data_IF_604349513334
#
_entry.id   IF_604349513334
#
_cell.length_a   1.000
_cell.length_b   1.000
_cell.length_c   1.000
_cell.angle_alpha   90.00
_cell.angle_beta   90.00
_cell.angle_gamma   90.00
#
_symmetry.space_group_name_H-M   'P 1'
#
loop_
_entity.id
_entity.type
_entity.pdbx_description
1 polymer ?
#
# COMPACT_ATOMS: atom_id res chain seq x y z
N UNK A 1 -29.78 -14.21 -51.59
CA UNK A 1 -30.38 -15.77 -51.17
C UNK A 1 -29.78 -15.95 -49.93
N UNK A 2 -30.55 -17.10 -48.83
CA UNK A 2 -29.62 -17.82 -47.44
C UNK A 2 -29.29 -18.89 -48.27
N UNK A 3 -28.04 -19.68 -47.66
CA UNK A 3 -27.70 -20.60 -48.56
C UNK A 3 -27.06 -21.40 -47.34
N UNK A 4 -27.36 -22.90 -47.01
CA UNK A 4 -26.52 -23.85 -46.46
C UNK A 4 -25.66 -25.05 -46.97
N UNK A 5 -24.58 -25.05 -47.30
CA UNK A 5 -23.79 -25.53 -47.99
C UNK A 5 -23.10 -26.91 -48.10
N UNK A 6 -23.00 -26.99 -46.04
CA UNK A 6 -22.28 -28.56 -45.73
C UNK A 6 -23.14 -29.50 -44.79
N UNK A 7 -22.92 -30.47 -45.03
CA UNK A 7 -23.95 -31.55 -44.41
C UNK A 7 -24.29 -31.37 -43.21
N UNK A 8 -25.68 -31.24 -42.89
CA UNK A 8 -26.75 -30.86 -41.69
C UNK A 8 -26.32 -29.23 -41.72
N UNK A 9 -25.74 -28.46 -42.37
CA UNK A 9 -26.02 -26.77 -42.11
C UNK A 9 -27.35 -26.92 -42.24
N UNK A 10 -27.72 -26.03 -41.01
CA UNK A 10 -29.14 -25.05 -41.54
C UNK A 10 -28.95 -23.68 -41.43
N UNK A 11 -29.69 -23.00 -42.51
CA UNK A 11 -30.31 -21.66 -42.26
C UNK A 11 -31.58 -21.67 -42.02
N UNK A 12 -32.09 -21.36 -40.81
CA UNK A 12 -33.54 -20.71 -40.84
C UNK A 12 -34.73 -19.92 -41.25
N UNK A 13 -33.68 -19.36 -42.05
CA UNK A 13 -34.73 -17.86 -42.36
C UNK A 13 -33.49 -16.41 -42.74
N UNK A 14 -34.23 -15.00 -43.13
CA UNK A 14 -33.48 -14.29 -43.32
C UNK A 14 -33.17 -13.79 -44.84
N UNK A 15 -32.07 -12.87 -44.82
CA UNK A 15 -30.84 -12.88 -45.93
C UNK A 15 -30.18 -12.76 -46.10
N UNK A 16 -29.38 -13.27 -46.97
CA UNK A 16 -27.98 -13.66 -47.15
C UNK A 16 -27.21 -14.14 -46.20
N UNK A 17 -27.89 -14.92 -45.60
CA UNK A 17 -26.83 -15.67 -44.39
C UNK A 17 -26.06 -17.26 -44.92
N UNK A 18 -24.92 -17.38 -44.46
CA UNK A 18 -24.15 -18.41 -44.94
C UNK A 18 -23.69 -19.63 -44.29
N UNK A 19 -24.17 -20.72 -43.68
CA UNK A 19 -24.03 -21.43 -43.30
C UNK A 19 -22.88 -22.56 -43.91
N UNK A 20 -21.94 -22.70 -44.44
CA UNK A 20 -20.81 -23.42 -44.39
C UNK A 20 -19.78 -24.43 -43.70
N UNK A 21 -20.20 -24.44 -42.35
CA UNK A 21 -19.39 -25.75 -41.23
C UNK A 21 -20.64 -27.00 -41.35
N UNK A 22 -19.81 -28.18 -41.79
CA UNK A 22 -20.83 -29.01 -41.38
C UNK A 22 -21.24 -29.06 -40.29
N UNK A 23 -22.74 -29.42 -39.99
CA UNK A 23 -23.94 -29.09 -38.66
C UNK A 23 -23.42 -27.64 -38.17
N UNK A 24 -22.99 -26.46 -38.84
CA UNK A 24 -23.76 -24.75 -38.54
C UNK A 24 -24.85 -24.61 -38.59
N UNK A 25 -25.28 -23.57 -37.99
CA UNK A 25 -26.81 -22.96 -37.89
C UNK A 25 -26.83 -21.70 -37.62
N UNK A 26 -27.37 -21.43 -38.61
CA UNK A 26 -27.96 -19.77 -38.60
C UNK A 26 -29.69 -19.83 -38.31
N UNK A 27 -29.91 -19.14 -37.25
CA UNK A 27 -31.26 -18.97 -37.01
C UNK A 27 -32.05 -17.90 -37.68
N UNK A 28 -31.55 -17.03 -38.53
CA UNK A 28 -32.01 -15.90 -38.78
C UNK A 28 -31.54 -14.75 -39.03
N UNK A 29 -31.77 -13.20 -39.37
CA UNK A 29 -31.13 -12.07 -39.78
C UNK A 29 -30.39 -12.38 -40.90
N UNK A 30 -29.62 -11.35 -40.96
CA UNK A 30 -29.23 -11.06 -42.30
C UNK A 30 -27.47 -10.77 -42.62
N UNK A 31 -27.18 -11.40 -43.61
CA UNK A 31 -25.64 -11.16 -44.03
C UNK A 31 -24.64 -12.22 -43.19
N UNK A 32 -25.24 -13.26 -41.94
CA UNK A 32 -24.45 -13.67 -41.00
C UNK A 32 -23.43 -15.43 -41.57
N UNK A 33 -22.49 -15.27 -41.27
CA UNK A 33 -21.72 -16.14 -41.57
C UNK A 33 -21.39 -17.38 -40.44
N UNK A 34 -21.68 -18.73 -40.77
CA UNK A 34 -21.65 -19.72 -39.47
C UNK A 34 -20.54 -21.00 -40.77
N UNK A 35 -19.42 -20.53 -40.44
CA UNK A 35 -18.00 -20.96 -41.57
C UNK A 35 -17.46 -22.06 -40.68
N UNK A 36 -17.58 -22.49 -39.54
CA UNK A 36 -17.05 -23.60 -38.38
C UNK A 36 -17.83 -24.96 -38.38
N UNK A 37 -17.13 -25.70 -38.45
CA UNK A 37 -18.30 -27.27 -38.15
C UNK A 37 -18.70 -26.79 -36.69
N UNK A 38 -20.02 -27.19 -36.57
CA UNK A 38 -21.02 -27.26 -35.26
C UNK A 38 -20.81 -25.83 -34.83
N UNK A 39 -21.00 -24.92 -35.83
CA UNK A 39 -20.82 -23.39 -35.21
C UNK A 39 -22.05 -22.55 -35.11
N UNK A 40 -21.97 -21.69 -34.46
CA UNK A 40 -23.44 -21.23 -34.03
C UNK A 40 -23.93 -20.13 -34.55
N UNK A 41 -24.62 -19.18 -34.90
CA UNK A 41 -25.68 -17.97 -35.26
C UNK A 41 -26.72 -17.47 -34.67
N UNK A 42 -27.21 -17.27 -33.50
CA UNK A 42 -28.45 -17.13 -33.58
C UNK A 42 -29.34 -16.63 -34.32
N UNK A 43 -28.55 -15.47 -34.98
CA UNK A 43 -29.13 -14.18 -35.59
C UNK A 43 -28.02 -12.99 -35.90
N UNK A 44 -29.28 -11.65 -36.21
CA UNK A 44 -28.70 -10.38 -35.90
C UNK A 44 -28.41 -9.88 -37.49
N UNK A 45 -27.13 -8.79 -37.54
CA UNK A 45 -26.55 -8.53 -38.81
C UNK A 45 -25.34 -8.92 -38.96
N UNK A 46 -24.63 -9.08 -39.76
CA UNK A 46 -23.19 -9.85 -40.77
C UNK A 46 -22.21 -10.02 -39.09
N UNK A 47 -22.59 -11.26 -38.72
CA UNK A 47 -22.08 -11.98 -37.61
C UNK A 47 -21.34 -13.04 -38.22
N UNK A 48 -19.94 -13.23 -37.58
CA UNK A 48 -19.20 -14.40 -38.35
C UNK A 48 -18.70 -15.10 -37.51
N UNK A 49 -19.21 -16.52 -37.86
CA UNK A 49 -17.91 -17.66 -36.95
C UNK A 49 -17.02 -18.45 -37.76
N UNK A 50 -15.60 -18.57 -37.41
CA UNK A 50 -14.36 -19.10 -38.11
C UNK A 50 -14.49 -20.76 -38.25
N UNK A 51 -13.96 -21.10 -36.77
CA UNK A 51 -13.71 -22.52 -36.67
C UNK A 51 -14.59 -23.15 -35.65
N UNK A 52 -14.54 -24.39 -35.63
CA UNK A 52 -15.55 -25.53 -34.60
C UNK A 52 -16.02 -25.00 -33.51
N UNK A 53 -17.02 -25.08 -33.33
CA UNK A 53 -18.00 -24.67 -31.95
C UNK A 53 -17.98 -23.71 -31.53
N UNK A 54 -17.75 -22.22 -32.40
CA UNK A 54 -17.05 -20.79 -32.24
C UNK A 54 -19.14 -20.59 -31.90
N UNK A 55 -19.73 -19.72 -31.30
CA UNK A 55 -21.14 -19.49 -30.75
C UNK A 55 -21.19 -17.66 -31.07
N UNK A 56 -22.02 -17.67 -31.78
CA UNK A 56 -22.68 -16.23 -31.57
C UNK A 56 -24.09 -16.05 -31.28
N UNK A 57 -24.75 -15.53 -30.22
CA UNK A 57 -25.81 -15.57 -29.87
C UNK A 57 -26.21 -14.54 -30.40
N UNK A 58 -26.27 -13.71 -31.01
CA UNK A 58 -26.56 -12.14 -32.17
C UNK A 58 -25.83 -11.48 -31.91
N UNK A 59 -26.55 -10.00 -32.10
CA UNK A 59 -25.88 -8.50 -32.30
C UNK A 59 -25.54 -8.10 -33.53
N UNK A 60 -24.41 -7.20 -33.61
CA UNK A 60 -24.07 -6.77 -34.77
C UNK A 60 -22.68 -6.40 -35.57
N UNK A 61 -22.21 -7.33 -36.45
CA UNK A 61 -20.56 -7.32 -36.55
C UNK A 61 -19.91 -8.14 -35.50
N UNK A 62 -19.96 -9.17 -35.28
CA UNK A 62 -19.29 -9.67 -34.03
C UNK A 62 -18.47 -10.69 -34.68
N UNK A 63 -17.76 -11.19 -34.15
CA UNK A 63 -16.75 -11.81 -35.06
C UNK A 63 -16.13 -13.29 -33.81
N UNK A 64 -16.70 -14.78 -34.00
CA UNK A 64 -15.65 -16.03 -32.80
C UNK A 64 -15.12 -16.26 -34.21
N UNK A 65 -13.81 -16.05 -34.45
CA UNK A 65 -12.97 -16.98 -35.15
C UNK A 65 -12.22 -17.86 -35.32
N UNK A 66 -12.43 -18.64 -33.73
CA UNK A 66 -11.79 -19.44 -33.42
C UNK A 66 -12.19 -20.62 -32.48
N UNK A 67 -11.45 -21.90 -32.58
CA UNK A 67 -12.87 -23.09 -31.59
C UNK A 67 -12.70 -22.82 -30.61
N UNK A 68 -14.32 -23.25 -30.31
CA UNK A 68 -15.16 -22.65 -28.72
C UNK A 68 -14.98 -21.02 -28.51
N UNK A 69 -14.86 -20.34 -29.20
CA UNK A 69 -14.85 -18.89 -28.80
C UNK A 69 -16.59 -18.20 -29.01
N UNK A 70 -16.75 -17.33 -28.12
CA UNK A 70 -17.94 -17.52 -27.71
C UNK A 70 -18.36 -15.72 -27.55
N UNK A 71 -19.42 -15.48 -28.34
CA UNK A 71 -20.08 -14.11 -28.10
C UNK A 71 -21.61 -14.09 -27.80
N UNK A 72 -22.22 -13.76 -26.14
CA UNK A 72 -23.35 -13.77 -26.24
C UNK A 72 -24.11 -12.67 -26.94
N UNK A 73 -23.78 -11.90 -27.48
CA UNK A 73 -24.53 -10.77 -28.45
C UNK A 73 -23.38 -9.61 -28.08
N UNK A 74 -24.11 -8.55 -28.32
CA UNK A 74 -23.14 -6.96 -28.66
C UNK A 74 -23.21 -6.44 -30.03
N UNK A 75 -22.15 -5.56 -30.36
CA UNK A 75 -21.70 -5.01 -31.13
C UNK A 75 -20.43 -5.07 -31.39
N UNK A 76 -19.61 -4.98 -32.54
CA UNK A 76 -18.73 -5.59 -33.31
C UNK A 76 -17.73 -6.19 -32.12
N UNK A 77 -17.89 -7.11 -31.91
CA UNK A 77 -16.49 -8.02 -30.96
C UNK A 77 -16.02 -9.21 -31.50
N UNK A 78 -15.01 -9.06 -30.78
CA UNK A 78 -13.64 -9.81 -31.64
C UNK A 78 -13.39 -10.93 -30.53
N UNK A 79 -13.71 -12.17 -30.94
CA UNK A 79 -13.37 -13.13 -29.99
C UNK A 79 -13.11 -14.13 -30.84
N UNK A 80 -11.20 -13.84 -30.86
CA UNK A 80 -10.25 -14.52 -31.81
C UNK A 80 -9.14 -15.50 -31.21
N UNK A 81 -9.43 -15.63 -29.77
CA UNK A 81 -8.68 -16.67 -29.19
C UNK A 81 -9.63 -18.10 -29.10
N UNK A 82 -8.71 -19.03 -29.12
CA UNK A 82 -9.84 -20.31 -28.59
C UNK A 82 -10.09 -20.04 -27.20
N UNK A 83 -11.24 -20.89 -27.33
CA UNK A 83 -12.00 -20.73 -25.56
C UNK A 83 -12.52 -19.23 -25.24
N UNK A 84 -11.84 -17.94 -26.30
CA UNK A 84 -12.52 -16.99 -25.22
C UNK A 84 -13.73 -16.73 -25.49
N UNK A 85 -13.89 -15.49 -24.52
CA UNK A 85 -15.37 -15.15 -24.05
C UNK A 85 -15.78 -13.97 -24.18
N UNK A 86 -17.08 -13.70 -25.00
CA UNK A 86 -17.12 -12.27 -24.44
C UNK A 86 -18.84 -12.34 -24.23
N UNK A 87 -19.41 -11.53 -23.00
CA UNK A 87 -20.94 -11.18 -22.59
C UNK A 87 -21.77 -10.61 -23.40
N UNK A 88 -20.85 -9.23 -23.90
CA UNK A 88 -21.72 -8.80 -24.37
C UNK A 88 -20.79 -7.46 -24.21
N UNK A 89 -21.55 -6.05 -24.59
CA UNK A 89 -21.39 -5.07 -24.61
C UNK A 89 -21.19 -4.48 -26.17
N UNK A 90 -20.15 -3.45 -26.36
CA UNK A 90 -19.41 -2.78 -27.64
C UNK A 90 -18.40 -2.70 -27.63
N UNK A 91 -17.31 -3.41 -29.05
CA UNK A 91 -16.23 -3.10 -29.26
C UNK A 91 -15.26 -4.09 -28.03
N UNK A 92 -15.77 -4.97 -28.06
CA UNK A 92 -14.48 -5.29 -26.79
C UNK A 92 -13.94 -6.70 -27.19
N UNK A 93 -13.02 -7.16 -27.46
CA UNK A 93 -11.44 -8.14 -28.16
C UNK A 93 -11.05 -8.99 -27.15
N UNK A 94 -10.69 -10.28 -27.30
CA UNK A 94 -10.08 -11.43 -26.65
C UNK A 94 -9.66 -11.96 -27.91
N UNK A 95 -8.63 -11.87 -28.19
CA UNK A 95 -7.33 -12.67 -29.01
C UNK A 95 -6.65 -13.48 -28.47
N UNK A 96 -7.00 -14.02 -27.17
CA UNK A 96 -5.76 -15.13 -26.83
C UNK A 96 -6.62 -16.29 -26.18
N UNK A 97 -5.89 -17.19 -25.68
CA UNK A 97 -6.69 -18.45 -25.01
C UNK A 97 -7.21 -18.41 -23.99
N UNK A 98 -8.78 -19.39 -23.66
CA UNK A 98 -9.13 -18.94 -22.64
C UNK A 98 -9.28 -17.56 -22.05
N UNK A 99 -9.19 -16.45 -22.15
CA UNK A 99 -9.36 -14.77 -22.28
C UNK A 99 -10.77 -14.46 -22.05
N UNK A 100 -11.34 -14.10 -21.26
CA UNK A 100 -12.60 -13.49 -21.08
C UNK A 100 -13.00 -11.89 -21.06
N UNK A 101 -14.04 -11.39 -21.30
CA UNK A 101 -14.78 -10.20 -21.08
C UNK A 101 -15.79 -10.46 -20.79
N UNK A 102 -16.36 -9.76 -19.23
CA UNK A 102 -17.97 -9.91 -19.03
C UNK A 102 -18.71 -8.74 -19.79
N UNK A 103 -18.24 -7.67 -20.12
CA UNK A 103 -19.08 -6.91 -20.89
C UNK A 103 -18.65 -5.34 -21.01
N UNK A 104 -19.44 -4.49 -20.92
CA UNK A 104 -18.50 -3.11 -21.43
C UNK A 104 -18.11 -2.42 -22.60
N UNK A 105 -17.83 -1.87 -22.80
CA UNK A 105 -17.10 -0.83 -23.91
C UNK A 105 -15.56 -1.11 -24.12
N UNK A 106 -15.08 -1.05 -25.48
CA UNK A 106 -13.60 -1.57 -25.60
C UNK A 106 -12.38 -1.63 -24.93
N UNK A 107 -13.06 -3.08 -23.83
CA UNK A 107 -12.24 -3.67 -23.22
C UNK A 107 -11.52 -4.92 -24.19
N UNK A 108 -9.88 -5.10 -23.84
CA UNK A 108 -9.23 -5.81 -24.38
C UNK A 108 -8.33 -6.72 -23.38
N UNK A 109 -8.29 -8.33 -23.92
CA UNK A 109 -7.55 -9.02 -23.33
C UNK A 109 -7.13 -10.01 -24.17
N UNK A 110 -5.84 -9.66 -24.32
CA UNK A 110 -4.38 -10.19 -24.91
C UNK A 110 -3.33 -10.97 -24.53
N UNK A 111 -3.64 -10.92 -23.05
CA UNK A 111 -2.83 -12.15 -22.08
C UNK A 111 -3.71 -13.21 -22.09
N UNK A 112 -2.95 -14.45 -22.10
CA UNK A 112 -3.66 -15.97 -21.67
C UNK A 112 -3.98 -15.96 -20.58
N UNK A 113 -5.42 -16.56 -20.03
CA UNK A 113 -6.19 -16.73 -19.24
C UNK A 113 -6.70 -15.46 -18.39
N UNK A 114 -6.24 -14.12 -19.14
CA UNK A 114 -6.89 -12.81 -19.01
C UNK A 114 -8.18 -12.69 -18.31
N UNK A 115 -8.41 -11.97 -17.50
CA UNK A 115 -9.96 -11.46 -17.60
C UNK A 115 -10.48 -10.16 -17.25
N UNK A 116 -11.68 -9.57 -17.54
CA UNK A 116 -12.18 -7.86 -17.20
C UNK A 116 -13.29 -8.62 -17.25
N UNK A 117 -14.30 -7.84 -16.03
CA UNK A 117 -15.65 -8.23 -15.47
C UNK A 117 -16.08 -7.31 -16.22
N UNK A 118 -16.09 -6.42 -16.74
CA UNK A 118 -16.31 -5.29 -17.75
C UNK A 118 -15.97 -3.79 -17.59
N UNK A 119 -16.67 -2.89 -17.80
CA UNK A 119 -16.14 -1.26 -17.66
C UNK A 119 -15.85 -0.56 -19.22
N UNK A 120 -14.94 0.18 -19.17
CA UNK A 120 -14.73 1.29 -20.46
C UNK A 120 -12.97 1.12 -20.83
N UNK A 121 -12.78 0.42 -21.57
CA UNK A 121 -11.08 0.60 -22.50
C UNK A 121 -10.09 0.45 -21.22
N UNK A 122 -10.24 -1.02 -20.64
CA UNK A 122 -9.67 -1.91 -19.90
C UNK A 122 -9.13 -2.53 -20.59
N UNK A 123 -7.73 -3.06 -20.05
CA UNK A 123 -6.82 -3.63 -20.85
C UNK A 123 -5.48 -4.65 -19.63
N UNK A 124 -5.91 -6.03 -20.55
CA UNK A 124 -5.20 -7.28 -19.87
C UNK A 124 -4.30 -7.63 -21.03
N UNK A 125 -3.12 -7.42 -20.96
CA UNK A 125 -1.77 -8.19 -21.67
C UNK A 125 -1.03 -8.78 -21.16
N UNK A 126 -1.01 -9.32 -20.18
CA UNK A 126 -0.11 -10.60 -19.52
C UNK A 126 -1.15 -11.91 -18.91
N UNK A 127 -0.23 -12.44 -19.02
CA UNK A 127 -0.85 -14.49 -18.17
C UNK A 127 -1.73 -13.98 -17.12
N UNK A 128 -2.78 -14.56 -17.14
CA UNK A 128 -3.16 -14.75 -15.42
C UNK A 128 -4.05 -13.22 -15.05
N UNK A 129 -3.57 -11.99 -16.11
CA UNK A 129 -3.60 -10.87 -15.57
C UNK A 129 -5.42 -10.64 -15.16
N UNK A 130 -6.00 -9.62 -14.30
CA UNK A 130 -7.43 -9.76 -14.24
C UNK A 130 -7.37 -7.88 -13.87
N UNK A 131 -8.64 -7.55 -14.71
CA UNK A 131 -9.26 -6.42 -14.21
C UNK A 131 -10.45 -6.55 -13.96
N UNK A 132 -11.29 -6.27 -12.71
CA UNK A 132 -12.61 -6.48 -11.99
C UNK A 132 -13.48 -5.42 -12.79
N UNK A 133 -12.93 -4.02 -13.21
CA UNK A 133 -13.64 -3.37 -14.36
C UNK A 133 -13.64 -2.04 -13.98
N UNK A 134 -14.32 -0.59 -14.04
CA UNK A 134 -13.75 0.62 -14.19
C UNK A 134 -13.67 1.11 -15.34
N UNK A 135 -12.62 2.42 -15.74
CA UNK A 135 -12.37 2.75 -16.73
C UNK A 135 -10.74 3.14 -16.68
N UNK A 136 -10.35 2.28 -18.31
CA UNK A 136 -9.26 3.11 -18.37
C UNK A 136 -7.65 1.64 -17.34
N UNK A 137 -8.34 0.70 -17.00
CA UNK A 137 -7.67 -0.26 -15.79
C UNK A 137 -6.64 -0.67 -16.44
N UNK A 138 -5.56 -1.06 -16.23
CA UNK A 138 -4.64 -1.42 -16.94
C UNK A 138 -3.59 -3.18 -15.80
N UNK A 139 -3.53 -4.47 -16.26
CA UNK A 139 -2.86 -5.59 -15.88
C UNK A 139 -2.56 -6.12 -16.63
N UNK A 140 -1.05 -5.84 -16.47
CA UNK A 140 0.31 -6.33 -17.58
C UNK A 140 1.08 -7.12 -16.91
N UNK A 141 1.69 -7.62 -15.53
CA UNK A 141 2.41 -8.50 -15.11
C UNK A 141 1.72 -9.54 -14.46
N UNK A 142 1.04 -10.53 -14.99
CA UNK A 142 0.14 -10.99 -13.95
C UNK A 142 -0.32 -10.87 -12.48
N UNK A 143 -0.53 -9.24 -12.89
CA UNK A 143 -1.29 -8.26 -12.27
C UNK A 143 -2.44 -8.60 -11.98
N UNK A 144 -3.50 -7.88 -10.59
CA UNK A 144 -4.72 -7.92 -10.76
C UNK A 144 -4.75 -6.64 -10.37
N UNK A 145 -5.74 -5.46 -11.03
CA UNK A 145 -6.21 -4.52 -11.23
C UNK A 145 -8.04 -4.66 -10.76
N UNK A 146 -8.57 -4.18 -9.71
CA UNK A 146 -9.71 -4.75 -8.99
C UNK A 146 -10.78 -3.34 -9.33
N UNK A 147 -10.02 -2.24 -10.19
CA UNK A 147 -11.37 -1.43 -10.16
C UNK A 147 -10.57 -0.28 -10.55
N UNK A 148 -12.03 0.85 -10.42
CA UNK A 148 -12.01 2.16 -10.62
C UNK A 148 -10.94 3.28 -11.98
N UNK A 149 -10.44 4.42 -11.87
CA UNK A 149 -10.13 4.84 -12.76
C UNK A 149 -8.52 5.05 -13.26
N UNK A 150 -8.06 4.58 -14.52
CA UNK A 150 -6.84 4.68 -15.01
C UNK A 150 -5.69 4.28 -13.97
N UNK A 151 -6.06 3.11 -13.57
CA UNK A 151 -5.05 2.64 -12.15
C UNK A 151 -4.30 1.49 -13.24
N UNK A 152 -3.02 1.36 -13.03
CA UNK A 152 -1.94 0.48 -13.40
C UNK A 152 -1.40 -0.36 -13.01
N UNK A 153 -1.39 -1.62 -12.84
CA UNK A 153 -1.08 -3.21 -11.66
C UNK A 153 0.22 -3.85 -13.18
N UNK A 154 1.59 -3.68 -13.53
CA UNK A 154 2.60 -3.47 -14.17
C UNK A 154 3.56 -4.57 -13.98
N UNK A 155 4.05 -4.62 -12.39
CA UNK A 155 5.03 -5.57 -11.93
C UNK A 155 4.43 -7.08 -11.73
N UNK A 156 5.47 -8.03 -12.03
CA UNK A 156 5.58 -9.31 -11.89
C UNK A 156 4.17 -9.62 -10.37
N UNK A 157 3.10 -9.96 -10.17
CA UNK A 157 2.29 -10.63 -8.96
C UNK A 157 1.94 -9.02 -8.30
N UNK A 158 1.97 -7.99 -9.09
CA UNK A 158 1.25 -7.02 -8.25
C UNK A 158 0.15 -6.51 -8.34
N UNK A 159 -0.24 -5.45 -7.29
CA UNK A 159 -2.01 -5.29 -7.06
C UNK A 159 -1.95 -4.01 -7.30
N UNK A 160 -3.43 -3.16 -7.37
CA UNK A 160 -4.00 -1.82 -7.49
C UNK A 160 -5.42 -2.46 -6.88
N UNK A 161 -5.79 -2.01 -5.79
CA UNK A 161 -7.31 -2.77 -5.59
C UNK A 161 -8.26 -1.71 -5.67
N UNK A 162 -8.02 -0.59 -6.04
CA UNK A 162 -8.90 0.32 -6.67
C UNK A 162 -8.49 2.26 -6.65
N UNK A 163 -9.31 2.91 -6.96
CA UNK A 163 -9.39 4.46 -6.73
C UNK A 163 -8.64 5.10 -8.16
N UNK A 164 -8.24 5.97 -8.18
CA UNK A 164 -7.62 6.95 -9.25
C UNK A 164 -6.03 7.16 -9.56
N UNK A 165 -5.52 6.25 -10.86
CA UNK A 165 -4.27 6.59 -11.25
C UNK A 165 -3.48 6.27 -10.34
N UNK A 166 -3.71 5.11 -9.68
CA UNK A 166 -2.84 4.22 -8.96
C UNK A 166 -1.77 3.38 -9.76
N UNK A 167 -0.32 3.25 -9.15
CA UNK A 167 0.80 2.32 -10.52
C UNK A 167 1.37 1.66 -9.24
N UNK A 168 1.19 0.39 -9.34
CA UNK A 168 1.92 -0.67 -8.88
C UNK A 168 3.06 -1.25 -10.44
N UNK A 169 4.32 -0.79 -10.28
CA UNK A 169 4.75 -1.41 -11.00
C UNK A 169 6.31 -2.14 -10.84
N UNK A 170 6.59 -2.46 -9.28
CA UNK A 170 7.80 -3.53 -8.63
C UNK A 170 7.03 -4.09 -8.71
N UNK A 171 7.79 -5.42 -9.09
CA UNK A 171 6.96 -7.31 -8.45
C UNK A 171 6.49 -7.09 -7.17
N UNK A 172 5.93 -7.62 -6.83
CA UNK A 172 5.01 -8.03 -5.94
C UNK A 172 4.54 -6.82 -5.03
N UNK A 173 4.56 -5.88 -6.08
CA UNK A 173 3.95 -4.19 -5.17
C UNK A 173 2.75 -4.26 -4.90
N UNK A 174 2.00 -3.32 -4.08
CA UNK A 174 0.96 -3.51 -4.21
C UNK A 174 0.43 -1.67 -3.63
N UNK A 175 -0.79 -1.34 -4.52
CA UNK A 175 -1.29 -0.37 -3.53
C UNK A 175 -2.69 -0.50 -3.45
N UNK A 176 -3.14 -0.17 -2.34
CA UNK A 176 -4.34 -0.37 -2.03
C UNK A 176 -5.85 0.68 -2.37
N UNK A 177 -5.19 1.80 -2.94
CA UNK A 177 -6.30 2.60 -3.61
C UNK A 177 -6.09 3.81 -2.94
N UNK A 178 -6.69 4.98 -3.54
CA UNK A 178 -6.53 6.26 -3.32
C UNK A 178 -6.28 6.74 -4.63
N UNK A 179 -5.28 8.04 -4.44
CA UNK A 179 -5.11 8.63 -5.69
C UNK A 179 -3.91 8.96 -6.73
N UNK A 180 -3.59 8.56 -6.98
CA UNK A 180 -2.00 9.13 -8.32
C UNK A 180 -1.17 8.28 -7.01
N UNK A 181 -1.16 7.39 -6.41
CA UNK A 181 -0.18 6.53 -5.55
C UNK A 181 0.98 5.45 -6.44
N UNK A 182 2.35 5.38 -6.37
CA UNK A 182 3.27 4.54 -6.88
C UNK A 182 3.70 4.01 -5.85
N UNK A 183 3.60 2.24 -6.45
CA UNK A 183 4.36 1.26 -5.88
C UNK A 183 5.26 0.68 -6.92
N UNK A 184 6.72 0.91 -6.81
CA UNK A 184 7.36 1.19 -8.01
C UNK A 184 8.70 0.06 -7.23
N UNK A 185 9.16 0.07 -6.20
CA UNK A 185 9.76 -0.30 -5.75
C UNK A 185 9.26 -1.99 -5.59
N UNK A 186 9.92 -3.29 -5.99
CA UNK A 186 9.71 -4.36 -5.86
C UNK A 186 9.41 -4.99 -3.82
N UNK A 187 8.38 -5.59 -3.65
CA UNK A 187 8.05 -5.71 -2.37
C UNK A 187 7.72 -4.54 -2.28
N UNK A 188 7.41 -3.37 -2.65
CA UNK A 188 6.67 -2.14 -2.10
C UNK A 188 5.46 -2.25 -1.93
N UNK A 189 4.51 -0.84 -0.81
CA UNK A 189 3.76 -1.15 -0.52
C UNK A 189 3.55 0.42 -0.42
N UNK A 190 1.80 0.59 -0.85
CA UNK A 190 1.19 2.14 -0.62
C UNK A 190 -0.02 2.00 -0.58
N UNK A 191 -0.04 2.12 0.70
CA UNK A 191 -1.61 1.29 1.78
C UNK A 191 -2.90 2.30 1.32
N UNK A 192 -2.36 3.59 1.06
CA UNK A 192 -3.64 4.59 0.45
C UNK A 192 -2.86 6.13 0.75
N UNK A 193 -3.81 6.75 0.82
CA UNK A 193 -3.97 8.30 0.30
C UNK A 193 -3.88 8.68 -0.87
N UNK A 194 -3.44 10.06 -1.08
CA UNK A 194 -3.08 10.77 -2.51
C UNK A 194 -1.30 11.33 -2.37
N UNK A 195 -0.96 11.16 -3.91
CA UNK A 195 0.29 11.06 -4.57
C UNK A 195 1.42 10.49 -3.37
N UNK A 196 1.29 9.25 -2.65
CA UNK A 196 2.08 8.65 -1.98
C UNK A 196 3.11 7.68 -2.87
N UNK A 197 4.20 7.46 -2.21
CA UNK A 197 5.42 6.74 -3.34
C UNK A 197 5.82 5.78 -2.30
N UNK A 198 6.04 4.68 -2.98
CA UNK A 198 7.25 3.56 -2.04
C UNK A 198 7.89 3.30 -3.61
N UNK A 199 9.22 3.53 -3.81
CA UNK A 199 9.85 3.50 -4.88
C UNK A 199 11.52 2.93 -4.56
N UNK A 200 11.51 2.20 -3.33
CA UNK A 200 12.34 1.06 -3.11
C UNK A 200 12.36 -0.26 -2.58
N UNK A 201 12.71 -1.26 -2.26
CA UNK A 201 12.38 -2.52 -2.23
C UNK A 201 12.20 -2.28 -0.78
N UNK A 202 10.86 -3.22 -0.36
CA UNK A 202 10.23 -3.34 0.74
C UNK A 202 9.81 -2.30 1.29
N UNK A 203 9.85 -1.15 0.65
CA UNK A 203 9.37 0.24 1.10
C UNK A 203 7.45 0.06 1.33
N UNK A 204 6.94 0.80 2.18
CA UNK A 204 5.84 1.27 3.05
C UNK A 204 5.75 2.54 2.54
N UNK A 205 4.53 3.10 2.43
CA UNK A 205 3.70 4.23 1.92
C UNK A 205 2.46 4.15 2.67
N UNK A 206 1.99 5.94 3.84
CA UNK A 206 1.07 5.64 3.72
C UNK A 206 0.27 7.09 4.24
N UNK A 207 -1.14 7.22 3.59
CA UNK A 207 -1.17 8.57 4.35
C UNK A 207 -1.36 9.96 2.37
N UNK A 208 -1.19 11.60 2.83
CA UNK A 208 -1.14 11.88 1.85
C UNK A 208 0.42 12.47 1.60
N UNK A 209 1.15 12.53 0.51
CA UNK A 209 2.80 12.93 -0.37
C UNK A 209 3.64 12.04 0.65
N UNK A 210 3.32 10.51 1.31
CA UNK A 210 4.10 10.09 2.09
C UNK A 210 5.33 9.24 1.11
N UNK A 211 6.52 9.41 1.36
CA UNK A 211 7.36 8.98 0.09
C UNK A 211 8.62 7.82 1.19
N UNK A 212 8.40 7.05 0.77
CA UNK A 212 9.13 5.32 1.28
C UNK A 212 10.41 5.60 0.07
N UNK A 213 11.27 5.71 0.04
CA UNK A 213 12.65 6.37 -1.23
C UNK A 213 13.58 5.51 -0.88
N UNK A 214 14.13 4.54 0.35
CA UNK A 214 14.71 4.24 0.58
C UNK A 214 14.65 2.56 1.15
N UNK A 215 15.49 1.68 1.31
CA UNK A 215 14.91 0.16 1.51
C UNK A 215 14.15 0.12 2.99
N UNK A 216 13.32 -0.20 2.95
CA UNK A 216 13.02 -1.05 4.13
C UNK A 216 11.95 -0.12 5.02
N UNK A 217 12.32 1.27 4.31
CA UNK A 217 11.39 2.31 4.92
C UNK A 217 10.29 2.60 4.84
N UNK A 218 9.73 2.63 5.73
CA UNK A 218 8.14 2.70 6.39
C UNK A 218 7.49 4.56 6.35
N UNK A 219 7.39 5.18 5.62
CA UNK A 219 6.28 6.46 6.05
C UNK A 219 5.01 6.48 6.17
N UNK A 220 4.98 7.15 7.43
CA UNK A 220 3.37 7.21 8.01
C UNK A 220 2.87 8.51 7.92
N UNK A 221 2.09 9.47 7.46
CA UNK A 221 1.94 10.65 7.49
C UNK A 221 0.64 11.49 7.46
N UNK A 222 -0.13 12.51 8.21
CA UNK A 222 -1.54 12.66 8.05
C UNK A 222 -1.71 13.55 6.56
N UNK A 223 -2.77 13.82 6.37
CA UNK A 223 -3.57 14.62 5.49
C UNK A 223 -2.91 16.29 4.67
N UNK A 224 -1.77 16.54 5.83
CA UNK A 224 -1.38 17.82 5.07
C UNK A 224 -0.16 17.94 3.66
N UNK A 225 -0.19 18.88 2.66
CA UNK A 225 0.53 18.60 1.50
C UNK A 225 2.16 18.41 1.18
N UNK A 226 2.41 18.88 2.21
CA UNK A 226 4.05 18.44 2.20
C UNK A 226 4.50 17.40 2.31
N UNK A 227 4.96 17.01 0.87
CA UNK A 227 6.07 15.54 1.31
C UNK A 227 6.89 15.38 2.57
N UNK A 228 6.87 13.93 2.80
CA UNK A 228 7.38 13.71 3.68
C UNK A 228 8.59 12.28 3.07
N UNK A 229 9.64 12.30 3.35
CA UNK A 229 10.88 11.66 2.72
C UNK A 229 11.15 10.74 3.32
N UNK A 230 11.53 9.30 3.44
CA UNK A 230 12.88 8.53 4.19
C UNK A 230 13.76 8.99 3.87
N UNK A 231 14.70 9.37 4.92
CA UNK A 231 16.57 9.90 4.62
C UNK A 231 17.37 8.16 5.00
N UNK A 232 16.73 7.35 4.97
CA UNK A 232 17.71 6.11 5.35
C UNK A 232 16.99 4.84 5.59
N UNK A 233 18.02 3.97 5.26
CA UNK A 233 17.15 2.38 4.83
C UNK A 233 16.60 2.13 5.99
N UNK A 234 15.47 1.20 6.08
CA UNK A 234 14.74 0.48 7.68
C UNK A 234 14.70 1.61 8.60
N UNK A 235 14.32 2.75 7.93
CA UNK A 235 13.63 4.00 9.13
C UNK A 235 11.73 3.94 8.98
N UNK A 236 11.25 4.38 10.14
CA UNK A 236 10.13 4.57 10.24
C UNK A 236 10.32 6.13 10.27
N UNK A 237 9.14 6.67 9.63
CA UNK A 237 9.25 7.96 9.88
C UNK A 237 8.04 8.00 9.70
N UNK A 238 7.71 9.14 10.66
CA UNK A 238 6.49 9.53 11.31
C UNK A 238 6.26 11.31 10.97
N UNK A 239 4.90 11.50 10.48
CA UNK A 239 4.75 12.99 10.20
C UNK A 239 3.17 13.13 10.35
N UNK A 240 2.97 14.15 11.75
CA UNK A 240 1.57 14.31 12.15
C UNK A 240 1.50 15.61 12.21
N UNK A 241 0.61 16.27 12.26
CA UNK A 241 0.23 17.86 12.23
C UNK A 241 -0.65 17.84 14.33
N UNK A 242 -1.42 16.63 14.41
CA UNK A 242 -1.59 16.61 15.72
C UNK A 242 -0.98 15.87 17.06
N UNK A 243 0.27 15.87 16.42
CA UNK A 243 1.39 14.83 16.89
C UNK A 243 1.07 13.23 16.77
N UNK A 244 2.23 12.73 17.49
CA UNK A 244 2.01 11.23 17.97
C UNK A 244 2.08 10.91 19.28
N UNK A 245 0.80 9.75 19.32
CA UNK A 245 0.75 9.35 20.66
C UNK A 245 1.12 8.09 20.72
N UNK A 246 2.21 7.61 21.28
CA UNK A 246 2.51 5.81 21.47
C UNK A 246 1.63 5.51 22.56
N UNK A 247 0.90 4.45 22.99
CA UNK A 247 0.66 3.73 24.01
C UNK A 247 1.71 2.20 23.74
N UNK A 248 2.37 2.24 25.20
CA UNK A 248 3.01 0.95 25.34
C UNK A 248 1.96 0.14 26.56
N UNK A 249 1.54 -1.30 26.21
CA UNK A 249 1.59 -2.04 27.57
C UNK A 249 2.65 -2.43 28.32
N UNK A 250 3.15 -2.48 29.53
CA UNK A 250 4.36 -3.12 30.19
C UNK A 250 5.13 -2.33 29.98
N UNK A 251 5.97 -0.86 30.29
CA UNK A 251 6.89 -0.13 30.71
C UNK A 251 8.41 0.11 30.07
N UNK A 252 8.08 0.02 28.75
CA UNK A 252 9.12 0.14 27.96
C UNK A 252 9.02 1.34 27.62
N UNK A 253 9.74 2.52 27.40
CA UNK A 253 10.35 3.73 26.41
C UNK A 253 9.27 3.96 24.69
N UNK A 254 9.32 5.14 24.94
CA UNK A 254 8.68 5.87 23.83
C UNK A 254 9.29 7.09 23.35
N UNK A 255 10.28 7.36 22.35
CA UNK A 255 10.86 8.58 21.65
C UNK A 255 9.10 9.56 20.68
N UNK A 256 8.80 10.08 21.26
CA UNK A 256 8.38 10.85 19.87
C UNK A 256 9.51 12.17 19.07
N UNK A 257 9.88 12.18 17.76
CA UNK A 257 10.50 12.89 17.51
C UNK A 257 10.07 13.86 16.55
N UNK A 258 9.95 15.39 17.15
CA UNK A 258 9.43 16.41 16.24
C UNK A 258 10.57 16.92 14.99
N UNK A 259 10.50 16.85 13.95
CA UNK A 259 11.90 16.84 12.87
C UNK A 259 10.83 18.30 12.44
N UNK A 260 11.01 19.52 12.70
CA UNK A 260 11.50 20.75 11.96
C UNK A 260 13.13 21.04 11.58
N UNK A 261 13.54 21.72 10.36
CA UNK A 261 14.55 21.74 9.59
C UNK A 261 15.66 22.41 10.72
N UNK A 262 15.37 22.93 11.50
CA UNK A 262 16.54 23.61 12.62
C UNK A 262 16.18 23.14 13.79
N UNK A 263 15.00 22.50 14.54
CA UNK A 263 15.31 22.72 16.15
C UNK A 263 13.65 21.58 15.93
N UNK A 264 14.44 20.20 17.12
CA UNK A 264 13.64 19.42 17.39
C UNK A 264 13.31 19.01 18.86
N UNK A 265 12.08 18.71 18.91
CA UNK A 265 11.70 18.03 20.23
C UNK A 265 11.45 17.12 20.95
N UNK A 266 12.41 16.38 21.81
CA UNK A 266 11.70 14.67 21.79
C UNK A 266 11.63 14.99 22.92
N UNK A 267 10.04 14.36 23.41
CA UNK A 267 9.99 13.99 24.87
C UNK A 267 10.14 12.12 25.07
N UNK A 268 10.47 12.21 26.34
CA UNK A 268 11.02 10.87 26.53
C UNK A 268 10.29 10.52 28.06
N UNK A 269 9.41 9.30 28.24
CA UNK A 269 8.78 9.26 29.11
C UNK A 269 8.74 7.83 29.24
N UNK A 270 8.63 7.34 30.65
CA UNK A 270 8.87 6.36 30.85
C UNK A 270 8.06 5.49 32.44
N UNK A 271 8.23 4.13 32.17
CA UNK A 271 7.95 3.20 33.94
C UNK A 271 8.85 2.29 34.00
N UNK A 272 9.35 2.24 34.99
CA UNK A 272 10.41 1.02 35.81
C UNK A 272 10.54 0.29 37.01
N UNK A 273 10.66 -0.43 37.31
CA UNK A 273 10.46 -0.79 39.14
C UNK A 273 12.05 -1.42 39.57
N UNK A 274 12.71 -0.88 40.66
CA UNK A 274 14.03 -1.39 41.10
C UNK A 274 13.39 -2.09 42.71
N UNK A 275 13.72 -3.63 42.64
CA UNK A 275 13.63 -3.86 43.55
C UNK A 275 15.23 -4.13 44.39
N UNK A 276 15.15 -3.48 45.47
CA UNK A 276 15.84 -3.01 46.17
C UNK A 276 17.21 -1.89 45.87
N UNK A 277 18.63 -1.84 46.44
CA UNK A 277 19.31 -0.86 46.11
C UNK A 277 20.28 -0.62 44.59
N UNK A 278 19.96 -1.78 43.96
CA UNK A 278 20.74 -1.84 42.69
C UNK A 278 20.37 -0.97 41.90
N UNK A 279 21.37 0.07 41.18
CA UNK A 279 21.25 1.30 40.33
C UNK A 279 20.85 0.64 39.23
N UNK A 280 19.83 1.66 38.31
CA UNK A 280 19.85 1.39 37.10
C UNK A 280 20.27 2.31 36.14
N UNK A 281 21.08 1.83 35.00
CA UNK A 281 21.11 3.26 34.28
C UNK A 281 20.20 3.01 32.78
N UNK A 282 20.14 4.27 31.99
CA UNK A 282 19.17 4.59 30.83
C UNK A 282 20.24 5.67 30.31
N UNK A 283 20.33 5.33 28.98
CA UNK A 283 21.01 6.02 27.99
C UNK A 283 19.70 6.66 26.89
N UNK A 284 19.55 7.45 27.32
CA UNK A 284 18.00 8.37 26.65
C UNK A 284 18.46 8.55 25.42
N UNK A 285 19.24 9.30 24.91
CA UNK A 285 19.55 10.11 23.63
C UNK A 285 21.09 10.24 23.48
N UNK A 286 21.24 10.44 22.20
CA UNK A 286 22.29 10.36 21.43
C UNK A 286 21.87 12.07 21.21
N UNK A 287 23.24 12.91 21.28
CA UNK A 287 22.82 14.14 20.62
C UNK A 287 24.13 13.93 19.09
N UNK A 288 23.64 14.38 17.92
CA UNK A 288 24.19 14.66 17.10
C UNK A 288 25.71 15.47 17.11
N UNK A 289 26.50 15.39 16.12
CA UNK A 289 27.64 16.13 16.35
C UNK A 289 27.85 17.47 16.22
N UNK A 290 28.31 18.50 17.17
CA UNK A 290 27.82 19.84 16.75
C UNK A 290 26.85 20.61 16.78
N UNK A 291 25.86 19.59 17.83
CA UNK A 291 24.42 20.21 18.52
C UNK A 291 23.73 20.51 19.52
N UNK A 292 23.57 21.40 20.08
CA UNK A 292 23.25 21.33 21.41
C UNK A 292 21.82 21.04 21.89
N UNK A 293 21.77 20.29 23.18
CA UNK A 293 20.47 20.00 23.89
C UNK A 293 20.22 20.91 25.10
N UNK A 294 18.93 21.22 24.99
CA UNK A 294 18.43 22.13 26.09
C UNK A 294 17.51 20.58 26.70
N UNK A 295 17.30 19.98 27.78
CA UNK A 295 16.70 19.01 28.39
C UNK A 295 16.07 19.91 29.83
N UNK A 296 14.69 19.49 30.13
CA UNK A 296 13.72 19.69 31.22
C UNK A 296 13.35 18.75 31.35
N UNK A 297 12.52 18.27 32.59
CA UNK A 297 11.82 17.05 32.95
C UNK A 297 11.68 16.76 34.54
N UNK A 298 11.50 15.52 34.76
CA UNK A 298 11.45 15.07 35.84
C UNK A 298 11.14 13.47 36.12
N UNK A 299 11.63 13.30 37.56
CA UNK A 299 11.49 11.87 37.64
C UNK A 299 11.00 11.46 39.11
N UNK A 300 9.95 11.01 39.15
CA UNK A 300 8.94 10.59 39.88
C UNK A 300 9.32 8.93 40.67
N UNK A 301 9.80 8.80 41.61
CA UNK A 301 10.19 7.38 42.70
C UNK A 301 9.08 6.98 43.63
N UNK A 302 8.14 6.15 43.73
CA UNK A 302 7.14 5.84 44.57
C UNK A 302 7.07 4.27 45.25
N UNK A 303 7.13 4.35 46.55
CA UNK A 303 7.25 2.67 46.77
C UNK A 303 6.37 2.31 47.02
N UNK A 304 6.17 0.72 46.65
CA UNK A 304 4.94 -0.10 46.30
C UNK A 304 4.16 0.02 47.73
N UNK A 305 4.79 0.22 49.27
CA UNK A 305 3.76 -0.25 50.01
C UNK A 305 3.55 0.98 50.53
N UNK A 306 3.84 2.41 50.43
CA UNK A 306 2.92 3.59 50.96
C UNK A 306 2.70 4.24 49.97
N UNK A 307 2.03 5.47 50.53
CA UNK A 307 1.99 7.01 49.93
C UNK A 307 3.12 7.71 49.49
N UNK A 308 4.41 7.04 49.85
CA UNK A 308 5.82 7.94 50.01
C UNK A 308 6.26 8.17 48.97
N UNK A 309 6.24 9.15 48.11
CA UNK A 309 6.59 9.67 46.77
C UNK A 309 7.90 11.11 46.42
N UNK A 310 8.81 10.89 45.36
CA UNK A 310 10.09 11.95 45.57
C UNK A 310 9.75 12.16 43.87
N UNK A 311 9.83 13.88 43.57
CA UNK A 311 9.66 13.99 42.56
C UNK A 311 11.24 14.76 42.56
N UNK A 312 11.80 14.91 41.15
CA UNK A 312 13.13 15.61 41.07
C UNK A 312 12.93 16.06 40.14
N UNK A 313 13.29 17.99 39.87
CA UNK A 313 13.27 18.31 38.66
C UNK A 313 14.38 18.27 38.28
N UNK A 314 14.71 18.21 36.79
CA UNK A 314 15.96 18.53 35.92
C UNK A 314 15.85 19.31 35.11
N UNK A 315 16.94 20.52 34.71
CA UNK A 315 17.07 21.12 33.75
C UNK A 315 18.56 21.93 33.21
N UNK A 316 18.44 21.42 32.23
CA UNK A 316 20.32 21.80 32.00
C UNK A 316 20.36 21.52 30.24
N UNK A 317 21.80 21.73 29.51
CA UNK A 317 21.60 21.87 28.39
C UNK A 317 23.39 21.34 28.34
N UNK A 318 23.17 20.56 27.05
CA UNK A 318 24.20 19.64 26.65
C UNK A 318 24.79 20.05 25.16
N UNK A 319 26.15 19.84 25.12
CA UNK A 319 26.53 19.76 23.59
C UNK A 319 27.74 18.05 23.39
N UNK A 320 27.34 17.95 21.86
CA UNK A 320 28.27 16.48 21.45
C UNK A 320 29.39 17.75 20.80
N UNK A 321 30.78 17.45 21.00
CA UNK A 321 31.96 18.34 20.22
C UNK A 321 32.74 16.72 20.05
N UNK A 322 32.77 16.59 19.22
CA UNK A 322 33.72 15.84 18.40
C UNK A 322 33.34 14.04 18.56
N UNK A 323 31.66 14.15 19.21
CA UNK A 323 31.46 12.75 19.67
C UNK A 323 31.24 12.69 20.84
N UNK A 324 31.79 13.56 21.77
CA UNK A 324 31.51 13.72 23.23
C UNK A 324 30.83 14.61 23.55
N UNK A 325 29.54 14.12 24.39
CA UNK A 325 28.92 15.15 25.10
C UNK A 325 29.28 15.34 26.14
N UNK A 326 29.05 17.17 26.45
CA UNK A 326 29.22 17.75 27.52
C UNK A 326 28.28 18.58 28.39
N UNK A 327 28.16 18.54 29.51
CA UNK A 327 27.20 19.35 30.22
C UNK A 327 27.73 20.91 29.87
N UNK A 328 27.17 21.86 28.93
CA UNK A 328 27.31 23.55 29.65
C UNK A 328 26.62 24.05 30.96
N UNK A 329 25.53 23.80 30.74
CA UNK A 329 25.35 24.46 31.96
C UNK A 329 25.13 23.38 33.30
N UNK A 330 25.11 23.63 34.24
CA UNK A 330 25.24 23.29 35.69
C UNK A 330 23.83 22.36 35.13
N UNK A 331 23.11 20.85 36.02
CA UNK A 331 22.33 20.35 36.00
C UNK A 331 21.63 21.22 37.43
N UNK A 332 20.72 21.67 37.18
CA UNK A 332 19.85 21.90 38.37
C UNK A 332 18.82 20.97 39.05
N UNK A 333 19.09 20.42 40.14
CA UNK A 333 18.56 19.21 41.06
C UNK A 333 17.81 19.79 41.83
N UNK A 334 16.04 19.70 41.53
CA UNK A 334 15.11 20.23 42.60
C UNK A 334 14.56 19.04 42.83
N UNK A 335 14.96 18.65 44.61
CA UNK A 335 13.70 17.74 45.08
C UNK A 335 12.58 18.14 45.89
N UNK A 336 11.74 17.92 45.42
CA UNK A 336 9.85 18.16 45.78
C UNK A 336 10.04 16.71 46.74
N UNK A 337 9.93 16.62 47.62
CA UNK A 337 9.91 15.57 48.73
C UNK A 337 7.96 15.68 49.43
N UNK A 338 7.65 14.90 49.18
CA UNK A 338 6.43 14.53 50.17
C UNK A 338 6.52 13.69 50.89
N UNK A 339 7.28 13.44 52.06
CA UNK A 339 6.94 12.42 53.60
C UNK A 339 8.27 11.37 53.56
N UNK A 340 8.72 11.66 54.44
CA UNK A 340 9.96 10.77 54.93
C UNK A 340 11.00 9.97 54.05
N UNK A 341 12.02 11.40 54.44
CA UNK A 341 13.54 11.28 54.38
C UNK A 341 14.38 10.05 53.13
N UNK A 342 14.93 10.74 52.32
CA UNK A 342 16.15 10.40 51.42
C UNK A 342 16.11 9.16 51.30
N UNK A 343 15.27 8.33 50.63
CA UNK A 343 15.61 6.70 49.99
C UNK A 343 15.42 6.50 49.08
N UNK A 344 15.40 7.06 48.18
CA UNK A 344 15.75 7.07 46.61
C UNK A 344 16.64 8.19 45.70
N UNK A 345 17.61 7.24 45.13
CA UNK A 345 18.29 8.08 44.15
C UNK A 345 18.51 8.21 42.86
N UNK A 346 17.65 9.43 42.40
CA UNK A 346 17.99 9.66 40.45
C UNK A 346 18.56 10.42 40.11
N UNK A 347 19.91 10.78 39.24
CA UNK A 347 20.50 11.65 38.90
C UNK A 347 20.80 11.25 37.35
N UNK A 348 21.20 12.91 36.64
CA UNK A 348 20.92 12.67 35.41
C UNK A 348 22.35 13.28 35.00
N UNK A 349 23.01 12.77 34.14
CA UNK A 349 24.34 13.04 33.65
C UNK A 349 24.98 12.30 32.26
N UNK A 350 26.03 12.20 31.90
CA UNK A 350 26.54 12.02 30.65
C UNK A 350 27.30 10.75 30.64
N UNK A 351 27.27 9.76 29.70
CA UNK A 351 27.97 9.34 29.19
C UNK A 351 28.54 8.92 27.74
N UNK A 352 29.37 9.59 27.45
CA UNK A 352 30.79 9.71 26.26
C UNK A 352 29.37 10.05 25.00
N UNK A 353 28.60 9.26 24.90
CA UNK A 353 27.92 9.68 23.53
C UNK A 353 26.26 9.95 24.23
N UNK A 354 25.84 9.40 25.14
CA UNK A 354 24.26 9.68 25.81
C UNK A 354 24.30 10.73 26.76
N UNK A 355 22.78 11.00 26.78
CA UNK A 355 22.45 11.40 28.45
C UNK A 355 21.91 9.91 29.18
N UNK A 356 22.65 10.07 30.35
CA UNK A 356 22.40 9.02 31.17
C UNK A 356 21.23 9.48 32.22
N UNK A 357 20.19 8.52 32.51
CA UNK A 357 19.51 8.67 33.93
C UNK A 357 19.67 7.21 34.75
N UNK A 358 20.48 7.83 36.29
CA UNK A 358 20.73 6.29 36.70
C UNK A 358 20.36 6.62 37.78
N UNK A 359 18.84 5.75 38.31
CA UNK A 359 18.34 5.77 39.67
C UNK A 359 18.02 4.14 40.37
N UNK A 360 17.87 4.62 41.71
CA UNK A 360 18.18 3.46 42.52
C UNK A 360 17.05 3.73 43.49
N UNK A 361 16.52 2.58 44.06
CA UNK A 361 15.63 2.19 44.93
C UNK A 361 16.33 1.89 46.36
N UNK A 362 15.28 1.66 46.89
CA UNK A 362 16.08 1.04 48.81
C UNK A 362 16.25 -0.15 48.85
N UNK A 363 17.08 -0.90 49.72
CA UNK A 363 17.17 -2.11 50.29
C UNK A 363 15.80 -2.77 50.81
N UNK A 364 15.75 -3.68 50.59
CA UNK A 364 14.28 -4.68 50.25
C UNK A 364 12.73 -3.92 50.40
N UNK A 365 12.98 -2.78 48.65
CA UNK A 365 11.59 -2.05 48.92
C UNK A 365 12.10 -2.36 47.31
N UNK A 366 10.41 -2.40 46.56
CA UNK A 366 10.25 -2.02 45.34
C UNK A 366 9.91 -0.50 45.56
N UNK A 367 10.62 0.09 44.52
CA UNK A 367 10.25 1.12 43.85
C UNK A 367 9.60 1.40 41.87
N UNK A 368 8.30 2.10 41.95
CA UNK A 368 8.03 2.67 41.11
C UNK A 368 8.27 4.05 40.63
N UNK A 369 9.14 3.55 39.41
CA UNK A 369 9.89 4.89 39.10
C UNK A 369 8.97 5.33 37.57
N UNK A 370 8.37 6.71 37.35
CA UNK A 370 8.10 7.50 36.35
C UNK A 370 9.00 8.62 35.84
N UNK A 371 9.04 9.13 34.46
CA UNK A 371 9.74 9.72 34.14
C UNK A 371 9.23 10.81 33.25
N UNK A 372 9.39 12.12 32.81
CA UNK A 372 8.83 12.65 31.72
C UNK A 372 10.14 13.42 31.04
N UNK A 373 10.99 13.53 30.18
CA UNK A 373 12.18 14.47 29.87
C UNK A 373 11.44 15.16 28.34
N UNK A 374 11.62 16.34 27.91
CA UNK A 374 11.67 17.03 27.38
C UNK A 374 12.66 17.57 26.51
N UNK A 375 13.55 17.39 25.60
CA UNK A 375 14.61 17.69 24.76
C UNK A 375 14.63 18.69 23.44
N UNK A 376 14.83 19.95 23.44
CA UNK A 376 14.93 20.20 22.15
C UNK A 376 16.61 20.49 21.87
N UNK A 377 16.06 20.47 20.70
CA UNK A 377 17.71 20.09 19.60
C UNK A 377 18.00 21.69 18.75
N UNK A 378 19.22 22.37 18.78
CA UNK A 378 19.32 23.36 18.11
C UNK A 378 20.40 23.40 17.84
N UNK A 379 20.46 23.73 16.43
CA UNK A 379 22.26 24.18 15.62
C UNK A 379 23.01 24.92 16.85
N UNK A 380 24.00 24.52 17.25
CA UNK A 380 25.30 25.27 17.61
C UNK A 380 25.02 26.55 16.92
N UNK A 381 26.23 27.69 17.69
CA UNK A 381 26.39 28.96 17.42
C UNK A 381 27.43 28.67 15.76
#
# INVERSE_FOLDING_TARGET
ACRAFADQAVVSGGYSNLASGVASVIGGGQSNTAGGSTSTVGGGYNNTTGLAYSTIGGGSTNQATQTGSTISGGITHVASGTYSCIGGGQSNTVNVTHGSVGGGQSNVVSGAHGRIGGGLSNSVTSTYGTVGGGTGNSAAGNATCAGGNTNAASGTGSSVLGGASNTASGDYSSVGGGQSNTASGDYSTVLGGRSGLANASDAISMGRAARASNTGAVVIKDGNSTAVVSSASHQLTKSFTGGIREFVAGGTWRRSAYSSTANFHDTYQGMASTAGATAINLDIIGIPTGQTVVMRGHIIGKKSTNSDAARRIYEGSFINVGGVITVMTALTDSVISNGGGGLYTATVGVNSTNIRITYAGVAATTVYWTWHFDFWVGGGP
#
